data_IF_107868297431
#
_entry.id   IF_107868297431
#
_cell.length_a   1.000
_cell.length_b   1.000
_cell.length_c   1.000
_cell.angle_alpha   90.00
_cell.angle_beta   90.00
_cell.angle_gamma   90.00
#
_symmetry.space_group_name_H-M   'P 1'
#
loop_
_entity.id
_entity.type
_entity.pdbx_description
1 polymer ?
#
# COMPACT_ATOMS: atom_id res chain seq x y z
N UNK A 1 33.17 2.90 74.92
CA UNK A 1 31.66 2.43 74.40
C UNK A 1 31.30 4.04 73.96
N UNK A 2 31.54 3.81 72.28
CA UNK A 2 31.26 4.90 71.82
C UNK A 2 29.55 4.75 71.34
N UNK A 3 29.75 5.54 71.53
CA UNK A 3 28.06 6.36 71.61
C UNK A 3 27.71 6.68 70.25
N UNK A 4 26.65 5.90 69.74
CA UNK A 4 26.33 6.41 68.56
C UNK A 4 25.45 7.79 68.42
N UNK A 5 25.46 8.78 67.63
CA UNK A 5 24.95 10.42 67.74
C UNK A 5 23.71 9.85 67.42
N UNK A 6 22.91 10.30 68.41
CA UNK A 6 21.08 10.69 68.78
C UNK A 6 20.86 11.35 67.41
N UNK A 7 19.84 10.90 66.45
CA UNK A 7 19.26 11.82 65.59
C UNK A 7 18.37 12.51 66.22
N UNK A 8 18.43 14.09 66.01
CA UNK A 8 17.74 15.09 66.40
C UNK A 8 16.55 15.22 65.92
N UNK A 9 15.44 15.70 66.87
CA UNK A 9 14.00 16.17 66.43
C UNK A 9 14.10 16.41 64.98
N UNK A 10 14.38 17.06 65.04
CA UNK A 10 14.53 17.91 63.05
C UNK A 10 14.94 17.20 62.30
N UNK A 11 15.88 15.26 62.60
CA UNK A 11 16.53 14.73 61.46
C UNK A 11 15.19 13.97 61.31
N UNK A 12 14.40 13.57 62.59
CA UNK A 12 13.21 12.60 62.65
C UNK A 12 12.07 13.26 62.10
N UNK A 13 11.86 14.43 61.88
CA UNK A 13 10.83 15.07 61.43
C UNK A 13 10.81 15.43 59.74
N UNK A 14 12.35 14.88 59.28
CA UNK A 14 12.65 15.47 57.85
C UNK A 14 12.47 13.81 57.42
N UNK A 15 12.77 12.62 58.08
CA UNK A 15 12.62 11.34 57.92
C UNK A 15 10.91 11.11 57.45
N UNK A 16 10.82 11.62 58.35
CA UNK A 16 8.81 11.49 58.82
C UNK A 16 8.12 11.78 56.95
N UNK A 17 8.93 13.36 56.51
CA UNK A 17 8.17 13.92 55.98
C UNK A 17 8.45 13.21 54.61
N UNK A 18 9.55 12.58 54.41
CA UNK A 18 10.09 12.14 53.36
C UNK A 18 9.53 10.59 53.16
N UNK A 19 9.50 9.85 54.31
CA UNK A 19 8.53 8.88 54.02
C UNK A 19 7.13 8.73 53.64
N UNK A 20 6.47 9.87 53.78
CA UNK A 20 5.14 10.26 53.29
C UNK A 20 5.25 10.53 52.80
N UNK A 21 6.39 11.91 51.95
CA UNK A 21 6.48 11.72 50.16
C UNK A 21 6.50 10.77 49.23
N UNK A 22 7.21 9.82 49.74
CA UNK A 22 7.33 8.33 49.32
C UNK A 22 6.06 7.94 49.31
N UNK A 23 5.32 7.52 49.97
CA UNK A 23 4.53 6.97 50.59
C UNK A 23 3.26 7.16 49.43
N UNK A 24 2.94 8.36 49.24
CA UNK A 24 2.01 9.42 48.51
C UNK A 24 2.43 9.19 46.99
N UNK A 25 3.64 9.25 47.01
CA UNK A 25 3.72 9.33 45.42
C UNK A 25 3.88 8.00 44.96
N UNK A 26 4.01 6.87 45.92
CA UNK A 26 3.81 5.62 45.49
C UNK A 26 2.49 5.26 45.23
N UNK A 27 1.73 5.58 46.29
CA UNK A 27 -0.08 5.65 45.99
C UNK A 27 -0.79 6.16 44.53
N UNK A 28 0.43 7.47 44.49
CA UNK A 28 -0.50 7.93 43.03
C UNK A 28 0.18 7.47 41.84
N UNK A 29 1.32 6.76 41.47
CA UNK A 29 1.44 5.53 40.54
C UNK A 29 0.80 4.81 40.63
N UNK A 30 0.27 4.07 41.64
CA UNK A 30 -0.46 2.80 41.57
C UNK A 30 -1.81 3.10 41.09
N UNK A 31 -2.17 4.13 41.79
CA UNK A 31 -3.78 4.83 41.47
C UNK A 31 -4.17 5.04 39.99
N UNK A 32 -2.88 5.39 39.37
CA UNK A 32 -2.73 5.98 37.93
C UNK A 32 -3.10 4.72 37.35
N UNK A 33 -1.95 3.78 37.66
CA UNK A 33 -2.03 2.80 36.74
C UNK A 33 -3.09 1.35 36.85
N UNK A 34 -3.77 1.62 38.15
CA UNK A 34 -4.84 0.69 38.25
C UNK A 34 -5.96 1.07 37.72
N UNK A 35 -6.04 2.68 37.39
CA UNK A 35 -7.01 3.37 36.86
C UNK A 35 -6.96 3.24 35.23
N UNK A 36 -5.69 3.66 34.73
CA UNK A 36 -5.23 2.95 33.07
C UNK A 36 -5.34 1.52 32.91
N UNK A 37 -5.35 0.27 34.27
CA UNK A 37 -5.85 -0.93 33.27
C UNK A 37 -6.77 -1.20 32.78
N UNK A 38 -8.32 -0.79 34.07
CA UNK A 38 -9.31 -0.28 33.98
C UNK A 38 -10.34 0.12 32.97
N UNK A 39 -8.77 1.16 32.35
CA UNK A 39 -9.90 1.99 31.13
C UNK A 39 -9.04 2.06 29.60
N UNK A 40 -7.98 2.65 29.93
CA UNK A 40 -7.29 2.53 28.28
C UNK A 40 -6.91 1.42 28.27
N UNK A 41 -6.39 0.49 29.15
CA UNK A 41 -5.19 -0.23 28.73
C UNK A 41 -6.08 -1.47 27.68
N UNK A 42 -7.52 -2.06 27.99
CA UNK A 42 -8.18 -3.05 27.49
C UNK A 42 -8.73 -2.14 26.04
N UNK A 43 -9.05 -0.70 25.79
CA UNK A 43 -9.16 -0.49 24.39
C UNK A 43 -8.02 -0.19 23.80
N UNK A 44 -6.80 -0.24 23.80
CA UNK A 44 -5.50 -0.29 23.33
C UNK A 44 -4.77 -1.37 23.58
N UNK A 45 -5.47 -2.66 23.90
CA UNK A 45 -5.48 -4.16 24.02
C UNK A 45 -6.04 -4.44 22.61
N UNK A 46 -7.73 -4.73 22.80
CA UNK A 46 -8.32 -4.63 21.57
C UNK A 46 -8.31 -3.86 20.04
N UNK A 47 -7.85 -2.94 20.14
CA UNK A 47 -7.45 -2.04 19.08
C UNK A 47 -6.08 -2.27 18.63
N UNK A 48 -5.34 -2.77 19.65
CA UNK A 48 -3.96 -3.65 18.90
C UNK A 48 -4.11 -5.05 18.15
N UNK A 49 -5.31 -5.85 18.93
CA UNK A 49 -5.92 -7.44 18.54
C UNK A 49 -6.31 -6.60 17.06
N UNK A 50 -7.18 -5.79 16.53
CA UNK A 50 -7.73 -5.89 15.56
C UNK A 50 -6.36 -5.17 14.85
N UNK A 51 -5.74 -4.11 15.02
CA UNK A 51 -4.86 -3.54 13.83
C UNK A 51 -4.17 -5.20 13.38
N UNK A 52 -3.85 -6.19 14.18
CA UNK A 52 -3.04 -7.00 14.03
C UNK A 52 -3.55 -8.57 13.46
N UNK A 53 -4.41 -8.48 13.37
CA UNK A 53 -5.74 -9.42 12.59
C UNK A 53 -5.09 -9.64 11.58
N UNK A 54 -4.82 -10.81 11.15
CA UNK A 54 -5.31 -11.43 9.62
C UNK A 54 -6.30 -10.38 8.95
N UNK A 55 -6.13 -9.73 7.67
CA UNK A 55 -7.14 -10.09 6.48
C UNK A 55 -8.13 -11.00 6.32
N UNK A 56 -9.30 -10.84 6.88
CA UNK A 56 -9.97 -11.65 6.49
C UNK A 56 -11.53 -11.47 5.41
N UNK A 57 -11.80 -12.50 4.14
CA UNK A 57 -12.61 -12.14 3.57
C UNK A 57 -13.51 -11.81 3.47
N UNK A 58 -14.21 -12.68 4.61
CA UNK A 58 -15.70 -12.73 5.22
C UNK A 58 -16.02 -11.42 5.53
N UNK A 59 -15.22 -10.46 6.30
CA UNK A 59 -15.40 -9.71 6.46
C UNK A 59 -15.84 -8.32 5.36
N UNK A 60 -15.33 -8.56 4.72
CA UNK A 60 -15.98 -7.48 3.06
C UNK A 60 -17.80 -8.21 3.14
N UNK A 61 -17.89 -9.29 3.14
CA UNK A 61 -19.27 -10.39 3.15
C UNK A 61 -19.89 -9.38 4.30
N UNK A 62 -19.71 -9.50 5.36
CA UNK A 62 -20.23 -8.75 6.33
C UNK A 62 -20.76 -7.43 6.21
N UNK A 63 -19.40 -6.85 6.38
CA UNK A 63 -19.75 -5.51 5.65
C UNK A 63 -20.66 -5.51 4.53
N UNK A 64 -21.08 -6.03 3.35
CA UNK A 64 -22.36 -6.04 2.51
C UNK A 64 -23.11 -6.46 3.21
N UNK A 65 -23.41 -7.39 3.79
CA UNK A 65 -24.61 -8.07 4.09
C UNK A 65 -25.20 -6.63 5.52
N UNK A 66 -24.44 -6.29 5.91
CA UNK A 66 -25.25 -5.58 7.66
C UNK A 66 -24.75 -4.18 7.23
N UNK A 67 -24.65 -3.58 6.12
CA UNK A 67 -25.05 -2.51 5.62
C UNK A 67 -26.62 -2.37 4.92
N UNK A 68 -27.40 -1.46 4.88
CA UNK A 68 -28.48 -1.16 4.37
C UNK A 68 -28.79 -0.80 2.80
N UNK A 69 -29.39 -1.84 2.07
CA UNK A 69 -29.37 -1.66 0.85
C UNK A 69 -29.41 -0.28 0.12
N UNK A 70 -28.54 -0.27 -0.79
CA UNK A 70 -28.58 1.40 -1.42
C UNK A 70 -29.33 1.08 -2.78
N UNK A 71 -30.08 2.56 -2.87
CA UNK A 71 -30.72 2.36 -4.59
C UNK A 71 -29.75 3.20 -5.58
N UNK A 72 -29.36 2.54 -6.89
CA UNK A 72 -28.63 2.86 -7.64
C UNK A 72 -29.15 3.82 -8.71
N UNK A 73 -28.56 4.69 -9.06
CA UNK A 73 -29.60 6.03 -9.90
C UNK A 73 -29.35 5.57 -11.10
N UNK A 74 -28.62 4.11 -11.55
CA UNK A 74 -28.45 4.07 -13.01
C UNK A 74 -29.54 2.79 -13.36
N UNK A 75 -30.61 2.36 -12.36
CA UNK A 75 -31.62 1.65 -12.41
C UNK A 75 -31.57 0.15 -11.82
N UNK A 76 -29.84 -0.38 -11.74
CA UNK A 76 -29.19 -1.51 -11.00
C UNK A 76 -30.05 -1.85 -9.82
N UNK A 77 -30.37 -3.07 -9.90
CA UNK A 77 -31.02 -3.65 -8.27
C UNK A 77 -29.68 -3.64 -7.17
N UNK A 78 -30.38 -3.56 -5.91
CA UNK A 78 -29.22 -2.89 -4.43
C UNK A 78 -28.56 -4.16 -4.81
N UNK A 79 -26.82 -3.90 -4.62
CA UNK A 79 -25.82 -5.00 -3.94
C UNK A 79 -25.41 -4.80 -2.80
N UNK A 80 -26.25 -4.04 -2.07
CA UNK A 80 -25.86 -3.98 -0.26
C UNK A 80 -26.59 -4.21 0.32
N UNK A 81 -26.74 -5.05 1.19
CA UNK A 81 -27.94 -5.30 2.38
C UNK A 81 -28.20 -6.81 2.13
N UNK A 82 -28.20 -7.53 3.40
CA UNK A 82 -28.17 -8.98 3.41
C UNK A 82 -29.65 -9.62 2.56
N UNK A 83 -30.71 -9.13 1.84
CA UNK A 83 -31.54 -9.33 0.97
C UNK A 83 -31.16 -9.34 -0.84
N UNK A 84 -30.27 -8.30 -0.79
CA UNK A 84 -29.39 -8.40 -1.68
C UNK A 84 -28.35 -9.35 -2.11
N UNK A 85 -27.96 -9.54 -1.05
CA UNK A 85 -26.99 -10.88 -0.76
C UNK A 85 -27.18 -12.10 -1.16
N UNK A 86 -28.50 -12.70 -0.71
CA UNK A 86 -29.23 -13.80 -0.77
C UNK A 86 -29.52 -13.85 -2.37
N UNK A 87 -29.99 -12.94 -2.79
CA UNK A 87 -30.75 -13.01 -4.18
C UNK A 87 -29.26 -13.20 -5.45
N UNK A 88 -28.77 -12.40 -5.05
CA UNK A 88 -27.50 -12.49 -5.82
C UNK A 88 -26.71 -13.80 -6.04
N UNK A 89 -26.70 -14.53 -4.47
CA UNK A 89 -26.06 -16.08 -4.25
C UNK A 89 -27.41 -17.00 -4.45
N UNK A 90 -28.58 -16.95 -4.89
CA UNK A 90 -29.26 -17.82 -5.20
C UNK A 90 -29.30 -17.95 -6.63
N UNK A 91 -29.81 -16.61 -7.45
CA UNK A 91 -29.52 -15.97 -8.87
C UNK A 91 -27.96 -17.24 -9.27
N UNK A 92 -27.02 -16.66 -8.50
CA UNK A 92 -25.55 -17.24 -9.23
C UNK A 92 -25.78 -19.11 -8.83
N UNK A 93 -26.32 -19.81 -7.84
CA UNK A 93 -26.20 -21.02 -7.61
C UNK A 93 -27.18 -21.75 -8.79
N UNK A 94 -28.32 -20.97 -9.10
CA UNK A 94 -29.12 -20.95 -10.33
C UNK A 94 -28.11 -21.50 -11.75
N UNK A 95 -27.75 -20.31 -12.05
CA UNK A 95 -26.63 -19.84 -12.87
C UNK A 95 -26.05 -21.50 -13.29
N UNK A 96 -25.13 -21.47 -12.08
CA UNK A 96 -23.94 -22.60 -12.14
C UNK A 96 -24.59 -23.65 -12.46
N UNK A 97 -25.88 -23.99 -12.41
CA UNK A 97 -26.94 -25.34 -12.56
C UNK A 97 -26.72 -25.33 -13.79
N UNK A 98 -27.46 -24.32 -14.79
CA UNK A 98 -27.66 -24.23 -15.92
C UNK A 98 -26.48 -23.94 -16.69
N UNK A 99 -25.48 -23.35 -16.34
CA UNK A 99 -24.15 -23.15 -17.15
C UNK A 99 -23.08 -24.12 -16.22
N UNK A 100 -22.88 -24.78 -16.31
CA UNK A 100 -21.36 -25.57 -16.08
C UNK A 100 -20.42 -25.39 -16.10
N UNK A 101 -20.19 -24.94 -17.56
CA UNK A 101 -19.22 -24.34 -18.88
C UNK A 101 -19.12 -22.74 -18.69
N UNK A 102 -18.42 -21.96 -18.50
CA UNK A 102 -18.72 -20.22 -18.52
C UNK A 102 -19.07 -19.44 -19.88
N UNK A 103 -19.76 -18.61 -20.06
CA UNK A 103 -20.07 -18.46 -21.52
C UNK A 103 -19.55 -17.33 -21.94
N UNK A 104 -19.15 -16.39 -21.35
CA UNK A 104 -18.03 -14.73 -21.68
C UNK A 104 -17.17 -14.91 -21.15
N UNK A 105 -16.58 -15.66 -20.17
CA UNK A 105 -15.04 -15.55 -19.88
C UNK A 105 -13.95 -15.09 -21.21
N UNK A 106 -13.17 -13.97 -20.33
CA UNK A 106 -12.31 -13.38 -21.16
C UNK A 106 -10.86 -13.32 -20.53
N UNK A 107 -10.49 -14.01 -18.85
CA UNK A 107 -9.44 -13.62 -18.64
C UNK A 107 -9.77 -14.50 -17.52
N UNK A 108 -10.16 -15.22 -17.18
CA UNK A 108 -9.94 -16.48 -16.31
C UNK A 108 -10.76 -17.67 -16.53
N UNK A 109 -10.18 -17.50 -17.51
CA UNK A 109 -10.03 -19.08 -18.44
C UNK A 109 -9.57 -19.95 -18.23
N UNK A 110 -9.74 -21.87 -18.78
CA UNK A 110 -9.55 -23.02 -17.89
C UNK A 110 -10.17 -23.11 -16.31
N UNK A 111 -11.04 -22.26 -16.33
CA UNK A 111 -11.92 -22.39 -14.80
C UNK A 111 -13.05 -22.74 -15.46
N UNK A 112 -13.98 -23.67 -14.99
CA UNK A 112 -15.61 -24.00 -15.12
C UNK A 112 -16.33 -22.36 -14.35
N UNK A 113 -17.63 -22.52 -14.42
CA UNK A 113 -18.73 -22.02 -13.62
C UNK A 113 -18.83 -21.98 -12.09
N UNK A 114 -18.46 -23.00 -11.26
CA UNK A 114 -18.31 -23.37 -10.29
C UNK A 114 -17.14 -22.75 -9.43
N UNK A 115 -15.90 -23.10 -9.96
CA UNK A 115 -14.43 -22.10 -10.02
C UNK A 115 -14.54 -21.13 -10.05
N UNK A 116 -15.00 -20.48 -11.01
CA UNK A 116 -15.23 -18.78 -11.18
C UNK A 116 -15.90 -18.41 -10.06
N UNK A 117 -17.38 -18.51 -9.37
CA UNK A 117 -18.39 -18.38 -8.73
C UNK A 117 -17.68 -18.23 -7.00
N UNK A 118 -16.99 -19.29 -7.26
CA UNK A 118 -15.97 -19.21 -5.59
C UNK A 118 -14.98 -18.16 -6.06
N UNK A 119 -14.49 -17.94 -6.91
CA UNK A 119 -13.43 -17.05 -6.73
C UNK A 119 -14.10 -15.61 -6.57
N UNK A 120 -14.99 -15.34 -7.26
CA UNK A 120 -16.25 -14.26 -8.01
C UNK A 120 -16.57 -13.64 -5.96
N UNK A 121 -17.02 -15.15 -5.04
CA UNK A 121 -17.35 -14.23 -3.83
C UNK A 121 -15.89 -14.03 -3.09
N UNK A 122 -14.79 -14.13 -3.91
CA UNK A 122 -13.40 -13.50 -2.86
C UNK A 122 -13.72 -11.73 -3.57
N UNK A 123 -13.99 -11.95 -4.85
CA UNK A 123 -13.73 -10.68 -4.97
C UNK A 123 -14.76 -9.64 -4.47
N UNK A 124 -16.18 -10.12 -4.10
CA UNK A 124 -16.99 -9.23 -3.81
C UNK A 124 -16.93 -9.00 -2.17
N UNK A 125 -16.02 -10.23 -1.20
CA UNK A 125 -15.62 -9.60 -0.15
C UNK A 125 -14.81 -8.65 -0.37
N UNK A 126 -13.38 -8.77 -1.10
CA UNK A 126 -12.28 -7.75 -1.57
C UNK A 126 -12.35 -6.56 -1.57
N UNK A 127 -14.14 -6.64 -2.59
CA UNK A 127 -14.29 -4.66 -2.63
C UNK A 127 -15.25 -4.44 -2.08
N UNK A 128 -15.84 -5.60 -1.26
CA UNK A 128 -16.48 -4.84 -0.05
C UNK A 128 -18.83 -4.41 -0.98
N UNK A 129 -18.67 -5.10 -2.12
CA UNK A 129 -19.68 -5.25 -2.63
C UNK A 129 -20.13 -6.22 -3.18
N UNK A 130 -21.89 -6.01 -3.10
CA UNK A 130 -22.66 -7.40 -3.72
C UNK A 130 -22.11 -7.84 -5.54
N UNK A 131 -23.16 -8.54 -5.70
CA UNK A 131 -22.98 -9.29 -7.32
C UNK A 131 -23.28 -8.19 -8.20
N UNK A 132 -25.07 -7.85 -7.56
CA UNK A 132 -25.40 -6.57 -8.87
C UNK A 132 -24.62 -5.66 -9.13
N UNK A 133 -23.22 -5.43 -8.36
CA UNK A 133 -22.60 -3.99 -8.70
C UNK A 133 -21.90 -4.20 -9.82
N UNK A 134 -21.26 -5.30 -10.16
CA UNK A 134 -21.06 -5.92 -11.72
C UNK A 134 -21.62 -6.69 -12.25
N UNK A 135 -22.40 -7.37 -11.99
CA UNK A 135 -23.82 -8.18 -13.08
C UNK A 135 -24.86 -8.22 -12.63
N UNK A 136 -25.89 -8.22 -14.11
CA UNK A 136 -26.91 -8.52 -14.26
C UNK A 136 -27.27 -9.94 -14.16
N UNK A 137 -27.66 -9.81 -12.60
CA UNK A 137 -28.24 -11.18 -11.80
C UNK A 137 -29.06 -12.21 -12.77
N UNK A 138 -29.90 -11.55 -13.76
CA UNK A 138 -30.71 -12.60 -14.29
C UNK A 138 -29.83 -13.16 -15.72
N UNK A 139 -28.50 -12.63 -15.75
CA UNK A 139 -27.21 -12.94 -16.85
C UNK A 139 -26.09 -12.73 -16.93
N UNK A 140 -25.10 -13.57 -15.59
CA UNK A 140 -24.15 -13.14 -15.36
C UNK A 140 -23.07 -13.58 -16.55
N UNK A 141 -23.12 -13.50 -17.83
CA UNK A 141 -22.60 -13.75 -18.49
C UNK A 141 -22.43 -12.08 -19.72
N UNK A 142 -23.62 -11.72 -19.93
CA UNK A 142 -23.91 -10.09 -19.92
C UNK A 142 -23.09 -9.09 -19.27
N UNK A 143 -22.46 -7.93 -20.41
CA UNK A 143 -21.65 -7.13 -19.97
C UNK A 143 -22.14 -5.89 -19.64
N UNK A 144 -23.85 -5.48 -19.21
CA UNK A 144 -24.36 -4.16 -19.13
C UNK A 144 -23.53 -3.12 -18.52
N UNK A 145 -22.47 -3.25 -17.20
CA UNK A 145 -22.25 -2.46 -16.08
C UNK A 145 -21.03 -2.37 -16.40
N UNK A 146 -19.60 -0.70 -16.45
CA UNK A 146 -18.62 -0.94 -16.80
C UNK A 146 -18.34 -1.09 -15.83
N UNK A 147 -18.10 -1.16 -14.34
CA UNK A 147 -17.68 -1.67 -13.26
C UNK A 147 -17.38 -3.67 -13.44
N UNK A 148 -17.89 -4.55 -14.34
CA UNK A 148 -17.59 -5.41 -14.75
C UNK A 148 -16.23 -5.46 -15.58
N UNK A 149 -16.02 -4.16 -16.71
CA UNK A 149 -15.13 -4.32 -17.78
C UNK A 149 -14.22 -4.08 -17.10
N UNK A 150 -14.16 -2.91 -16.08
CA UNK A 150 -12.91 -2.18 -15.13
C UNK A 150 -12.50 -3.64 -14.14
N UNK A 151 -13.58 -4.51 -13.60
CA UNK A 151 -12.80 -6.05 -13.34
C UNK A 151 -12.20 -6.68 -13.89
N UNK A 152 -12.31 -6.88 -14.95
CA UNK A 152 -11.59 -7.74 -15.55
C UNK A 152 -10.48 -7.00 -16.07
N UNK A 153 -10.03 -5.68 -16.01
CA UNK A 153 -8.99 -5.10 -16.42
C UNK A 153 -8.08 -5.17 -15.05
N UNK A 154 -8.47 -5.63 -14.05
CA UNK A 154 -7.78 -4.96 -12.92
C UNK A 154 -7.69 -6.46 -12.28
N UNK A 155 -8.02 -7.45 -13.16
CA UNK A 155 -7.84 -8.86 -12.85
C UNK A 155 -6.20 -9.06 -13.57
N UNK A 156 -6.52 -8.41 -14.80
CA UNK A 156 -5.19 -8.48 -15.84
C UNK A 156 -3.96 -7.77 -14.94
N UNK A 157 -3.75 -6.37 -14.32
CA UNK A 157 -3.11 -6.02 -13.57
C UNK A 157 -2.65 -6.60 -12.53
N UNK A 158 -3.61 -7.67 -11.73
CA UNK A 158 -3.30 -8.25 -10.69
C UNK A 158 -2.27 -9.73 -11.12
N UNK A 159 -2.61 -9.78 -12.76
CA UNK A 159 -1.75 -11.13 -13.18
C UNK A 159 0.03 -10.26 -13.65
N UNK A 160 -0.42 -8.82 -14.23
CA UNK A 160 0.69 -8.66 -14.48
C UNK A 160 1.28 -8.14 -13.47
N UNK A 161 0.92 -7.78 -12.39
CA UNK A 161 2.27 -7.11 -11.41
C UNK A 161 2.41 -8.50 -10.47
N UNK A 162 1.93 -9.57 -10.26
CA UNK A 162 2.42 -10.91 -10.17
C UNK A 162 3.36 -11.28 -10.54
N UNK A 163 3.25 -11.54 -12.28
CA UNK A 163 4.17 -12.08 -12.86
C UNK A 163 5.11 -11.15 -12.73
N UNK A 164 5.33 -9.96 -13.12
CA UNK A 164 6.77 -9.18 -13.74
C UNK A 164 7.58 -8.41 -12.28
N UNK A 165 6.46 -8.56 -10.88
CA UNK A 165 7.29 -7.94 -9.70
C UNK A 165 7.16 -8.76 -8.29
N UNK A 166 5.91 -9.28 -8.27
CA UNK A 166 5.77 -9.98 -7.29
C UNK A 166 6.99 -11.60 -7.12
N UNK A 167 6.34 -12.26 -7.70
CA UNK A 167 6.93 -14.01 -7.69
C UNK A 167 8.47 -13.01 -7.82
N UNK A 168 9.18 -12.61 -8.79
CA UNK A 168 10.61 -12.30 -8.52
C UNK A 168 11.19 -10.99 -7.55
N UNK A 169 10.57 -10.56 -6.39
CA UNK A 169 11.07 -9.84 -5.46
C UNK A 169 12.00 -10.66 -5.10
N UNK A 170 13.21 -10.11 -4.54
CA UNK A 170 14.28 -10.59 -3.95
C UNK A 170 13.87 -11.14 -2.86
N UNK A 171 14.05 -12.30 -1.88
CA UNK A 171 13.77 -13.33 -1.21
C UNK A 171 11.88 -13.02 -1.23
N UNK A 172 11.55 -13.77 -2.22
CA UNK A 172 10.20 -14.11 -2.21
C UNK A 172 9.96 -15.03 -1.24
N UNK A 173 8.29 -14.86 -0.87
CA UNK A 173 8.34 -16.23 -0.22
C UNK A 173 6.98 -16.27 -0.29
N UNK A 174 6.60 -16.73 -1.52
CA UNK A 174 4.79 -17.31 -1.88
C UNK A 174 4.07 -16.38 -1.42
N UNK A 175 4.10 -14.77 -0.92
CA UNK A 175 3.09 -14.12 -1.17
C UNK A 175 2.61 -13.23 -2.58
N UNK A 176 1.23 -13.16 -2.80
CA UNK A 176 0.68 -12.60 -4.01
C UNK A 176 0.09 -11.24 -3.52
N UNK A 177 0.09 -10.29 -4.68
CA UNK A 177 -1.26 -9.19 -4.90
C UNK A 177 -2.28 -9.76 -5.11
N UNK A 178 -3.59 -9.57 -4.43
CA UNK A 178 -5.33 -10.19 -5.01
C UNK A 178 -5.82 -8.99 -4.35
N UNK A 179 -6.68 -8.50 -4.79
CA UNK A 179 -7.75 -7.13 -4.99
C UNK A 179 -8.18 -6.76 -3.49
N UNK A 180 -8.32 -7.76 -2.50
CA UNK A 180 -8.23 -6.94 -0.99
C UNK A 180 -6.77 -6.51 -0.80
N UNK A 181 -5.96 -6.66 -1.60
CA UNK A 181 -4.46 -6.15 -1.23
C UNK A 181 -4.75 -4.81 -0.87
N UNK A 182 -5.53 -3.72 -1.98
CA UNK A 182 -5.30 -2.52 -2.57
C UNK A 182 -6.76 -2.24 -1.66
N UNK A 183 -7.80 -2.94 -1.85
CA UNK A 183 -9.06 -2.09 -1.82
C UNK A 183 -9.84 -2.53 -0.41
N UNK A 184 -9.53 -3.66 0.15
CA UNK A 184 -9.63 -3.87 1.92
C UNK A 184 -11.19 -3.74 1.97
N UNK A 185 -11.72 -4.12 1.23
CA UNK A 185 -13.47 -4.34 1.82
C UNK A 185 -14.12 -2.69 0.92
N UNK A 186 -12.74 -2.01 0.34
CA UNK A 186 -13.56 -1.03 -0.30
C UNK A 186 -13.22 -0.90 -1.97
N UNK A 187 -14.53 -0.80 -2.51
CA UNK A 187 -14.52 -0.65 -4.24
C UNK A 187 -13.55 0.61 -4.60
N UNK A 188 -13.62 2.18 -3.85
CA UNK A 188 -13.24 3.33 -4.65
C UNK A 188 -12.57 3.84 -3.28
N UNK A 189 -11.89 4.93 -3.25
CA UNK A 189 -11.07 5.78 -2.17
C UNK A 189 -9.92 5.04 -1.76
N UNK A 190 -9.19 4.03 -2.51
CA UNK A 190 -7.88 3.81 -1.75
C UNK A 190 -6.69 4.76 -1.51
N UNK A 191 -6.31 4.63 -0.55
CA UNK A 191 -5.43 5.99 -0.48
C UNK A 191 -4.04 5.34 -0.99
N UNK A 192 -3.47 6.70 -1.20
CA UNK A 192 -2.12 6.50 -2.10
C UNK A 192 -0.96 6.83 -1.49
N UNK A 193 -0.75 7.50 -0.01
CA UNK A 193 -0.02 8.07 1.02
C UNK A 193 -1.39 7.69 2.04
N UNK A 194 -0.26 7.68 3.41
CA UNK A 194 -0.78 7.67 4.16
C UNK A 194 -1.09 9.23 5.16
N UNK A 195 -1.88 9.46 5.55
CA UNK A 195 -2.65 10.51 6.29
C UNK A 195 -1.72 10.80 7.61
N UNK A 196 -0.29 10.06 8.27
CA UNK A 196 1.16 10.11 8.57
C UNK A 196 1.81 10.99 7.72
N UNK A 197 2.05 10.52 6.50
CA UNK A 197 3.10 11.57 5.50
C UNK A 197 2.69 12.83 5.23
N UNK A 198 1.18 12.94 5.01
CA UNK A 198 0.51 13.86 4.81
C UNK A 198 1.38 15.20 5.77
N UNK A 199 0.39 14.86 6.99
CA UNK A 199 0.90 15.47 8.08
C UNK A 199 2.59 15.84 8.35
N UNK A 200 3.62 15.00 7.70
CA UNK A 200 4.88 15.41 8.08
C UNK A 200 5.94 16.07 6.91
N UNK A 201 4.89 16.06 5.53
CA UNK A 201 6.13 17.00 4.76
C UNK A 201 4.70 18.33 4.56
N UNK A 202 6.17 19.55 5.06
CA UNK A 202 5.71 20.83 4.84
C UNK A 202 5.67 21.54 3.74
N UNK A 203 4.58 22.21 3.91
CA UNK A 203 3.87 23.42 2.81
C UNK A 203 5.09 24.19 1.96
N UNK A 204 6.35 23.42 1.72
CA UNK A 204 7.25 24.29 1.05
C UNK A 204 7.21 24.26 -0.38
N UNK A 205 7.75 25.35 -1.49
CA UNK A 205 8.50 24.98 -2.59
C UNK A 205 9.66 24.48 -2.72
N UNK A 206 10.08 23.56 -3.39
CA UNK A 206 11.06 23.25 -4.38
C UNK A 206 11.60 22.83 -5.68
N UNK A 207 13.14 23.54 -6.29
CA UNK A 207 13.39 22.93 -7.38
C UNK A 207 13.27 21.82 -7.71
N UNK A 208 12.85 21.28 -8.80
CA UNK A 208 12.93 19.50 -9.13
C UNK A 208 14.09 19.67 -10.36
N UNK A 209 14.59 18.97 -9.82
CA UNK A 209 16.44 18.40 -10.96
C UNK A 209 16.07 16.87 -11.19
N UNK A 210 15.17 16.79 -12.28
CA UNK A 210 15.68 15.29 -12.70
C UNK A 210 17.32 14.50 -13.40
N UNK A 211 17.18 13.53 -12.91
CA UNK A 211 18.52 12.73 -13.29
C UNK A 211 18.14 11.95 -14.72
N UNK A 212 19.48 11.96 -15.71
CA UNK A 212 19.16 11.55 -16.83
C UNK A 212 19.90 9.82 -16.31
N UNK A 213 19.83 8.91 -17.54
CA UNK A 213 20.21 7.58 -17.13
C UNK A 213 21.59 7.28 -16.49
N UNK A 214 22.23 8.68 -16.81
CA UNK A 214 24.00 8.35 -16.15
C UNK A 214 24.25 9.35 -14.92
N UNK A 215 22.67 9.59 -14.20
CA UNK A 215 22.21 9.92 -12.96
C UNK A 215 23.14 11.30 -12.65
N UNK A 216 22.85 12.40 -13.83
CA UNK A 216 23.56 13.51 -14.09
C UNK A 216 22.23 14.47 -13.90
N UNK A 217 22.11 15.45 -14.00
CA UNK A 217 21.11 16.44 -14.16
C UNK A 217 20.81 16.64 -15.30
N UNK A 218 20.01 16.32 -15.90
CA UNK A 218 18.88 17.21 -16.87
C UNK A 218 18.88 18.25 -17.21
N UNK A 219 19.65 19.34 -17.68
CA UNK A 219 19.62 20.84 -18.12
C UNK A 219 18.90 21.59 -19.37
N UNK A 220 19.15 20.98 -20.38
CA UNK A 220 18.93 21.27 -21.78
C UNK A 220 17.41 21.40 -22.20
N UNK A 221 16.63 21.98 -22.62
CA UNK A 221 15.35 22.08 -23.07
C UNK A 221 15.03 21.02 -24.23
N UNK A 222 15.75 20.03 -24.90
CA UNK A 222 15.59 19.16 -25.06
C UNK A 222 15.92 17.70 -24.51
N UNK A 223 16.24 17.80 -22.94
CA UNK A 223 16.22 16.39 -22.50
C UNK A 223 15.30 17.02 -21.57
N UNK A 224 14.53 17.76 -21.25
CA UNK A 224 13.38 17.82 -20.10
C UNK A 224 12.35 18.09 -21.56
N UNK A 225 11.95 17.80 -22.66
CA UNK A 225 11.05 17.24 -23.82
C UNK A 225 11.13 16.17 -23.91
N UNK A 226 12.48 15.73 -24.22
CA UNK A 226 12.71 13.90 -24.19
C UNK A 226 12.14 13.49 -22.69
N UNK A 227 12.26 13.75 -21.58
CA UNK A 227 11.47 13.34 -20.21
C UNK A 227 10.19 13.18 -20.68
N UNK A 228 9.74 14.78 -20.74
CA UNK A 228 8.28 14.79 -20.56
C UNK A 228 7.23 14.06 -21.98
N UNK A 229 8.30 13.68 -22.78
CA UNK A 229 7.44 12.98 -23.82
C UNK A 229 7.35 11.46 -23.72
N UNK A 230 8.24 10.74 -22.47
CA UNK A 230 8.55 9.34 -22.01
C UNK A 230 7.68 9.21 -20.34
N UNK A 231 7.38 10.65 -20.18
CA UNK A 231 7.29 10.15 -18.66
C UNK A 231 5.48 10.73 -18.60
N UNK A 232 5.03 10.22 -17.25
CA UNK A 232 3.60 10.04 -17.17
C UNK A 232 3.00 11.67 -16.78
N UNK A 233 3.79 12.05 -15.91
CA UNK A 233 3.53 13.70 -16.36
C UNK A 233 4.57 15.01 -17.13
N UNK A 234 3.92 15.32 -17.58
CA UNK A 234 4.92 16.74 -18.15
C UNK A 234 4.85 17.91 -17.01
N UNK A 235 6.20 17.90 -17.03
CA UNK A 235 6.71 18.52 -15.90
C UNK A 235 7.46 19.70 -16.31
N UNK A 236 6.70 21.01 -15.13
CA UNK A 236 7.22 22.05 -15.32
C UNK A 236 8.47 22.32 -14.47
N UNK A 237 9.71 22.08 -15.06
CA UNK A 237 11.18 22.13 -14.24
C UNK A 237 11.47 23.06 -13.96
N UNK A 238 10.90 24.44 -15.01
CA UNK A 238 11.53 25.74 -14.92
C UNK A 238 10.76 26.61 -13.53
N UNK A 239 9.97 25.82 -13.02
CA UNK A 239 9.06 26.46 -12.17
C UNK A 239 9.50 25.70 -10.64
N UNK A 240 9.45 26.15 -9.49
CA UNK A 240 9.12 25.66 -8.18
C UNK A 240 8.26 24.95 -7.86
N UNK A 241 7.91 24.22 -7.43
CA UNK A 241 6.60 23.20 -6.93
C UNK A 241 6.46 22.66 -5.92
N UNK A 242 5.42 22.45 -5.37
CA UNK A 242 5.49 22.02 -3.32
C UNK A 242 6.07 20.51 -3.59
N UNK A 243 6.45 20.56 -2.29
CA UNK A 243 7.48 19.24 -2.00
C UNK A 243 7.05 18.28 -1.88
N UNK A 244 5.94 18.27 -1.49
CA UNK A 244 4.71 16.73 -1.77
C UNK A 244 4.62 16.56 -3.44
N UNK A 245 4.82 17.27 -4.37
CA UNK A 245 4.53 17.08 -5.82
C UNK A 245 5.61 16.24 -6.49
N UNK A 246 6.95 17.24 -5.91
CA UNK A 246 8.08 16.50 -5.87
C UNK A 246 8.35 14.96 -5.60
N UNK A 247 8.06 15.02 -4.20
CA UNK A 247 7.98 13.89 -3.58
C UNK A 247 7.24 12.23 -4.48
N UNK A 248 5.81 12.52 -4.84
CA UNK A 248 5.05 12.15 -5.94
C UNK A 248 5.60 11.73 -7.00
N UNK A 249 6.42 12.77 -7.84
CA UNK A 249 7.10 12.44 -8.95
C UNK A 249 8.37 11.79 -9.18
N UNK A 250 9.21 11.68 -8.03
CA UNK A 250 10.15 10.93 -7.44
C UNK A 250 9.63 9.16 -7.14
N UNK A 251 8.18 8.88 -6.77
CA UNK A 251 7.76 7.43 -6.45
C UNK A 251 7.46 6.97 -7.71
N UNK A 252 6.46 8.02 -8.89
CA UNK A 252 6.06 7.32 -10.20
C UNK A 252 7.00 7.62 -11.21
N UNK A 253 8.26 7.98 -10.93
CA UNK A 253 9.41 8.11 -11.98
C UNK A 253 10.50 7.45 -11.54
N UNK A 254 10.37 6.52 -10.86
CA UNK A 254 11.64 5.85 -10.26
C UNK A 254 12.32 5.50 -11.75
N UNK A 255 13.61 5.57 -11.29
CA UNK A 255 14.10 5.00 -12.26
C UNK A 255 15.85 4.40 -11.74
N UNK A 256 16.18 2.96 -12.32
CA UNK A 256 17.56 2.78 -11.96
C UNK A 256 18.19 2.85 -13.48
N UNK A 257 19.42 3.42 -12.90
CA UNK A 257 20.64 3.88 -13.72
C UNK A 257 21.43 2.48 -14.55
N UNK A 258 21.23 1.44 -13.21
CA UNK A 258 22.31 0.50 -13.86
C UNK A 258 21.53 -0.65 -12.78
N UNK A 259 21.44 -1.68 -13.88
CA UNK A 259 21.00 -3.14 -13.28
C UNK A 259 21.66 -3.29 -11.97
N UNK A 260 20.86 -4.07 -10.87
CA UNK A 260 21.96 -5.13 -9.85
C UNK A 260 22.68 -5.81 -10.46
N UNK A 261 24.03 -5.77 -9.82
CA UNK A 261 24.93 -7.08 -10.06
C UNK A 261 25.35 -7.37 -8.77
N UNK A 262 25.51 -8.51 -8.57
CA UNK A 262 26.40 -9.10 -6.93
C UNK A 262 27.66 -8.82 -6.83
N UNK A 263 28.19 -8.55 -7.93
CA UNK A 263 30.06 -8.13 -7.81
C UNK A 263 29.95 -7.12 -7.77
N UNK A 264 28.98 -6.33 -8.25
CA UNK A 264 29.52 -4.71 -8.27
C UNK A 264 28.46 -3.80 -7.09
N UNK A 265 29.07 -3.37 -6.47
CA UNK A 265 28.31 -2.94 -5.11
C UNK A 265 28.24 -1.64 -5.48
N UNK A 266 28.21 -0.60 -6.41
CA UNK A 266 27.73 0.37 -7.03
C UNK A 266 26.63 0.41 -7.78
N UNK A 267 26.62 -1.19 -8.65
CA UNK A 267 24.78 -1.46 -9.37
C UNK A 267 23.64 -1.16 -8.80
N UNK A 268 22.77 -1.37 -9.08
CA UNK A 268 21.26 -1.64 -8.83
C UNK A 268 21.18 0.32 -8.28
N UNK A 269 21.87 1.30 -8.70
CA UNK A 269 21.20 2.73 -8.66
C UNK A 269 20.49 3.18 -9.65
N UNK A 270 19.40 4.15 -8.88
CA UNK A 270 18.30 4.98 -9.62
C UNK A 270 18.12 6.16 -8.68
N UNK A 271 17.27 6.63 -9.65
CA UNK A 271 16.72 8.35 -9.23
C UNK A 271 17.20 8.84 -7.88
N UNK A 272 16.80 8.11 -6.88
CA UNK A 272 17.16 8.79 -5.37
C UNK A 272 18.45 8.35 -5.02
N UNK A 273 19.53 7.87 -5.92
CA UNK A 273 20.84 7.81 -5.21
C UNK A 273 21.79 8.49 -5.54
N UNK A 274 21.93 9.44 -3.92
CA UNK A 274 22.46 10.95 -4.49
C UNK A 274 24.20 10.62 -3.78
N UNK A 275 24.52 10.35 -5.22
CA UNK A 275 26.30 9.78 -5.45
C UNK A 275 27.07 10.94 -6.09
N UNK A 276 28.30 10.77 -5.13
CA UNK A 276 29.14 11.82 -4.77
C UNK A 276 29.65 13.19 -5.99
N UNK A 277 29.18 12.91 -7.06
CA UNK A 277 30.27 13.81 -8.00
C UNK A 277 29.24 14.29 -9.05
N UNK A 278 29.40 15.93 -8.44
CA UNK A 278 28.76 16.98 -9.13
C UNK A 278 28.14 18.11 -9.17
N UNK A 279 27.65 18.22 -7.63
CA UNK A 279 26.53 19.35 -7.00
C UNK A 279 25.13 19.01 -6.92
N UNK A 280 24.62 18.51 -5.67
CA UNK A 280 22.95 18.24 -5.31
C UNK A 280 22.80 19.68 -4.61
N UNK A 281 21.42 19.78 -5.45
CA UNK A 281 20.80 21.05 -4.12
C UNK A 281 20.38 20.08 -3.27
N UNK A 282 20.01 21.28 -1.86
CA UNK A 282 19.20 21.36 -0.75
C UNK A 282 18.13 20.80 -1.08
N UNK A 283 17.83 21.40 -2.06
CA UNK A 283 16.10 20.56 -2.82
C UNK A 283 16.29 18.84 -2.91
N UNK A 284 17.26 18.56 -3.79
CA UNK A 284 17.11 17.52 -4.35
C UNK A 284 17.28 16.09 -2.77
N UNK A 285 18.14 16.88 -1.81
CA UNK A 285 18.25 16.37 -0.31
C UNK A 285 17.13 15.98 0.07
N UNK A 286 16.01 17.67 0.09
CA UNK A 286 15.02 17.28 1.12
C UNK A 286 13.99 16.55 0.42
N UNK A 287 13.48 16.15 -1.53
CA UNK A 287 12.66 15.55 -1.63
C UNK A 287 13.16 13.75 -1.81
N UNK A 288 14.35 13.77 -1.74
CA UNK A 288 14.70 12.48 -1.40
C UNK A 288 14.43 11.76 -0.18
N UNK A 289 14.78 12.50 1.26
CA UNK A 289 14.55 12.22 2.73
C UNK A 289 12.99 12.00 2.80
N UNK A 290 12.08 13.14 2.26
CA UNK A 290 10.77 12.89 2.40
C UNK A 290 10.10 11.92 1.01
N UNK A 291 10.37 11.09 0.31
CA UNK A 291 10.05 9.90 -0.42
C UNK A 291 10.95 8.72 0.22
N UNK A 292 11.90 8.70 1.29
CA UNK A 292 12.24 7.62 2.74
C UNK A 292 11.02 8.01 3.33
N UNK A 293 10.74 8.68 3.99
CA UNK A 293 9.83 9.30 5.07
C UNK A 293 8.51 8.30 4.22
N UNK A 294 7.97 8.73 3.38
CA UNK A 294 6.54 8.13 2.71
C UNK A 294 6.97 6.94 3.01
N UNK A 295 8.03 5.90 2.25
CA UNK A 295 8.20 4.37 2.09
C UNK A 295 8.27 4.09 3.97
N UNK A 296 8.80 5.04 5.16
CA UNK A 296 8.69 4.67 6.28
C UNK A 296 7.24 4.15 6.52
N UNK A 297 6.86 5.17 6.38
CA UNK A 297 5.23 5.58 6.81
C UNK A 297 4.35 4.19 5.95
N UNK A 298 4.39 4.50 4.74
CA UNK A 298 4.31 3.40 3.86
C UNK A 298 3.92 1.95 4.39
N UNK A 299 4.97 1.58 5.23
CA UNK A 299 5.75 0.09 5.31
C UNK A 299 5.69 -0.18 6.64
N UNK A 300 5.27 0.92 7.25
CA UNK A 300 4.97 1.14 9.22
C UNK A 300 6.71 0.80 9.78
N UNK A 301 7.80 1.02 9.18
CA UNK A 301 8.84 0.74 9.55
C UNK A 301 9.91 1.89 9.62
N UNK A 302 10.99 1.76 10.89
CA UNK A 302 12.10 2.88 10.94
C UNK A 302 13.02 2.66 9.39
N UNK A 303 14.00 3.65 9.11
CA UNK A 303 14.96 3.77 8.99
C UNK A 303 15.82 2.45 8.60
N UNK A 304 15.97 2.31 10.03
CA UNK A 304 17.18 0.81 10.17
C UNK A 304 16.84 -0.52 9.42
N UNK A 305 15.31 -0.44 9.09
CA UNK A 305 14.67 -1.83 8.18
C UNK A 305 15.43 -1.63 6.98
N UNK A 306 15.84 -0.85 6.41
CA UNK A 306 16.66 -0.87 4.93
C UNK A 306 17.96 0.08 4.87
N UNK A 307 18.18 0.81 6.52
CA UNK A 307 19.62 1.66 6.24
C UNK A 307 20.75 1.89 7.64
N UNK A 308 21.29 1.51 7.98
CA UNK A 308 22.62 2.54 9.15
C UNK A 308 22.10 3.55 8.62
N UNK A 309 21.74 4.13 9.85
CA UNK A 309 21.66 5.75 10.25
C UNK A 309 23.21 6.24 10.27
N UNK A 310 24.20 5.83 10.44
CA UNK A 310 25.69 6.36 10.67
C UNK A 310 26.29 6.63 9.33
N UNK A 311 25.31 5.69 8.01
CA UNK A 311 26.02 5.93 6.66
C UNK A 311 25.29 5.05 5.61
N UNK A 312 23.85 6.43 5.22
CA UNK A 312 22.56 5.79 4.12
C UNK A 312 22.75 6.01 2.67
N UNK A 313 24.40 6.46 2.28
CA UNK A 313 25.11 6.03 1.37
C UNK A 313 25.81 4.87 1.42
N UNK A 314 26.08 4.20 2.16
CA UNK A 314 27.26 3.22 1.96
C UNK A 314 26.30 1.93 0.98
N UNK A 315 26.41 1.29 0.02
CA UNK A 315 25.76 0.46 0.20
C UNK A 315 26.13 -0.88 0.62
N UNK A 316 24.90 -1.40 1.46
CA UNK A 316 24.74 -2.09 2.71
C UNK A 316 24.96 -3.75 2.10
N UNK A 317 25.31 -3.93 0.46
CA UNK A 317 25.37 -4.83 -0.13
C UNK A 317 27.00 -5.02 -0.34
N UNK A 318 27.57 -4.22 -0.05
CA UNK A 318 28.95 -4.25 0.07
C UNK A 318 29.92 -4.74 1.03
N UNK A 319 29.26 -6.48 0.84
CA UNK A 319 30.07 -7.69 1.91
C UNK A 319 31.59 -7.51 2.52
N UNK A 320 32.35 -6.27 1.86
CA UNK A 320 33.47 -5.76 2.67
C UNK A 320 33.23 -4.90 3.42
N UNK A 321 32.75 -3.78 3.71
CA UNK A 321 32.19 -2.81 4.31
C UNK A 321 31.47 -3.23 5.77
N UNK A 322 32.30 -2.59 6.87
CA UNK A 322 32.21 -3.24 7.92
C UNK A 322 30.73 -2.90 8.87
N UNK A 323 30.26 -2.58 7.98
CA UNK A 323 28.68 -1.71 8.17
C UNK A 323 27.59 -3.11 7.45
N UNK A 324 28.22 -3.88 6.36
CA UNK A 324 27.46 -4.89 5.80
C UNK A 324 26.80 -5.48 6.39
N UNK A 325 24.96 -5.08 6.00
CA UNK A 325 24.07 -6.58 6.41
C UNK A 325 23.13 -6.95 5.45
N UNK A 326 23.05 -8.25 5.24
CA UNK A 326 23.00 -9.15 4.30
C UNK A 326 20.73 -8.48 4.65
N UNK A 327 20.54 -8.93 5.59
CA UNK A 327 19.24 -8.00 5.64
C UNK A 327 18.30 -6.68 5.41
N UNK A 328 19.89 -5.43 5.73
CA UNK A 328 19.42 -4.52 4.84
C UNK A 328 19.55 -4.26 3.46
N UNK A 329 20.41 -5.11 3.18
CA UNK A 329 20.63 -5.03 1.32
C UNK A 329 19.53 -5.66 0.72
N UNK A 330 19.10 -6.69 0.94
CA UNK A 330 17.76 -7.60 0.48
C UNK A 330 16.53 -6.13 0.93
N UNK A 331 16.23 -5.85 1.87
CA UNK A 331 15.25 -5.27 2.28
C UNK A 331 15.27 -3.64 1.31
N UNK A 332 16.23 -3.50 0.91
CA UNK A 332 16.17 -2.42 0.00
C UNK A 332 16.21 -2.55 -1.47
N UNK A 333 16.49 -3.59 -1.92
CA UNK A 333 16.57 -4.24 -2.92
C UNK A 333 14.95 -4.77 -3.38
N UNK A 334 14.44 -5.26 -2.31
CA UNK A 334 12.41 -5.04 -2.50
C UNK A 334 11.83 -4.13 -2.15
N UNK A 335 12.75 -2.71 -2.02
CA UNK A 335 11.68 -1.31 -1.56
C UNK A 335 11.92 -0.96 -3.56
N UNK A 336 13.69 -0.85 -3.62
CA UNK A 336 13.60 -0.76 -5.41
C UNK A 336 12.69 -1.02 -6.11
N UNK A 337 12.79 -2.60 -6.47
CA UNK A 337 11.73 -3.42 -6.65
C UNK A 337 10.55 -2.74 -7.15
N UNK A 338 9.59 -2.89 -5.89
CA UNK A 338 8.66 -2.25 -5.22
C UNK A 338 8.26 -0.95 -6.13
N UNK A 339 9.61 -0.05 -6.48
CA UNK A 339 9.12 1.66 -6.96
C UNK A 339 9.48 1.13 -8.23
N UNK A 340 9.77 0.08 -8.82
CA UNK A 340 9.51 0.11 -10.43
C UNK A 340 8.78 -0.19 -11.08
N UNK A 341 7.93 -1.29 -9.84
CA UNK A 341 6.77 -1.36 -9.83
C UNK A 341 5.25 -0.43 -10.03
N UNK A 342 5.54 1.03 -9.19
CA UNK A 342 4.57 1.81 -8.55
C UNK A 342 4.84 2.91 -10.62
N UNK A 343 6.32 2.82 -10.75
CA UNK A 343 6.64 3.48 -11.93
C UNK A 343 5.91 3.26 -13.33
N UNK A 344 5.77 1.40 -13.03
CA UNK A 344 5.13 0.79 -14.40
C UNK A 344 3.44 0.96 -13.91
N UNK A 345 2.89 1.31 -12.83
CA UNK A 345 1.69 0.87 -12.72
C UNK A 345 0.70 2.39 -13.31
N UNK A 346 2.03 3.84 -13.02
CA UNK A 346 1.70 4.89 -13.46
C UNK A 346 1.57 4.51 -15.06
N UNK A 347 2.98 4.56 -15.35
CA UNK A 347 2.86 4.58 -16.94
C UNK A 347 1.98 3.83 -17.72
N UNK A 348 1.58 2.61 -17.10
CA UNK A 348 0.26 1.73 -17.56
C UNK A 348 -1.11 2.13 -16.83
N UNK A 349 -1.72 2.98 -16.27
CA UNK A 349 -2.71 2.67 -15.56
C UNK A 349 -3.89 2.91 -16.32
N UNK A 350 -3.65 3.91 -17.39
CA UNK A 350 -4.71 4.06 -18.49
C UNK A 350 -5.20 2.67 -18.76
N UNK A 351 -4.35 1.20 -19.14
CA UNK A 351 -4.86 0.05 -19.84
C UNK A 351 -5.68 -0.41 -18.37
N UNK A 352 -5.30 0.08 -17.34
CA UNK A 352 -6.14 -0.95 -16.27
C UNK A 352 -7.44 -0.13 -16.05
N UNK A 353 -7.36 0.88 -16.11
CA UNK A 353 -8.64 1.73 -15.41
C UNK A 353 -9.30 2.74 -16.02
N UNK A 354 -10.64 2.65 -15.91
CA UNK A 354 -11.71 3.59 -17.23
C UNK A 354 -11.53 4.91 -16.42
N UNK A 355 -11.67 5.88 -17.45
CA UNK A 355 -11.84 7.42 -17.09
C UNK A 355 -13.76 6.88 -16.00
N UNK A 356 -13.22 7.67 -14.52
CA UNK A 356 -14.56 8.01 -14.04
C UNK A 356 -15.17 9.17 -14.05
N UNK A 357 -15.94 10.10 -14.67
CA UNK A 357 -16.37 11.19 -14.58
C UNK A 357 -16.82 11.84 -12.83
N UNK A 358 -17.00 10.82 -12.40
CA UNK A 358 -17.30 11.07 -10.73
C UNK A 358 -15.95 11.40 -9.96
N UNK A 359 -14.60 10.75 -10.40
CA UNK A 359 -13.40 11.53 -10.06
C UNK A 359 -13.40 12.97 -10.18
N UNK A 360 -14.25 13.76 -11.23
CA UNK A 360 -14.15 15.02 -11.81
C UNK A 360 -14.60 15.75 -10.69
N UNK A 361 -15.46 15.13 -9.88
CA UNK A 361 -16.42 16.21 -8.79
C UNK A 361 -15.16 16.10 -7.67
N UNK A 362 -14.39 15.10 -7.41
CA UNK A 362 -13.59 14.96 -6.36
C UNK A 362 -12.65 16.35 -6.51
N UNK A 363 -11.93 16.90 -7.38
CA UNK A 363 -11.18 17.85 -7.75
C UNK A 363 -11.67 19.27 -7.46
N UNK A 364 -12.99 19.63 -7.16
CA UNK A 364 -13.76 20.97 -7.22
C UNK A 364 -14.38 21.30 -6.44
N UNK A 365 -14.54 21.73 -4.76
CA UNK A 365 -13.96 23.51 -5.07
C UNK A 365 -12.45 22.91 -3.94
N UNK A 366 -11.24 23.98 -3.91
CA UNK A 366 -9.89 23.58 -3.54
C UNK A 366 -9.45 23.33 -2.08
N UNK A 367 -10.14 22.59 -1.28
CA UNK A 367 -10.23 22.14 -0.13
C UNK A 367 -9.16 21.25 -0.12
N UNK A 368 -7.84 20.81 -0.26
CA UNK A 368 -6.71 20.50 -0.06
C UNK A 368 -6.27 19.04 0.20
N UNK A 369 -7.39 17.95 0.53
CA UNK A 369 -7.12 16.31 0.63
C UNK A 369 -6.82 15.99 -0.99
N UNK A 370 -8.41 15.99 -1.76
CA UNK A 370 -8.55 15.35 -2.32
C UNK A 370 -7.33 15.10 -3.64
N UNK A 371 -7.40 16.58 -4.00
CA UNK A 371 -6.14 17.02 -5.39
C UNK A 371 -5.10 16.00 -5.30
N UNK A 372 -4.88 15.50 -4.20
CA UNK A 372 -3.09 15.09 -3.72
C UNK A 372 -3.22 13.85 -4.25
N UNK A 373 -4.32 13.12 -4.53
CA UNK A 373 -3.90 11.69 -4.68
C UNK A 373 -4.52 11.40 -6.33
N UNK A 374 -4.32 12.36 -7.71
CA UNK A 374 -5.02 12.18 -8.35
C UNK A 374 -4.46 12.71 -9.47
N UNK A 375 -3.92 11.90 -10.60
CA UNK A 375 -3.11 12.17 -11.58
C UNK A 375 -3.63 12.54 -12.87
N UNK A 376 -3.16 13.61 -13.68
CA UNK A 376 -3.92 14.13 -15.04
C UNK A 376 -3.05 12.57 -15.71
N UNK A 377 -3.90 11.86 -16.36
CA UNK A 377 -3.21 11.70 -18.09
C UNK A 377 -4.08 12.07 -18.96
N UNK A 378 -3.96 12.42 -20.19
CA UNK A 378 -4.57 12.91 -21.63
C UNK A 378 -5.40 13.79 -20.74
N UNK A 379 -5.68 14.70 -20.05
CA UNK A 379 -6.96 15.58 -19.90
C UNK A 379 -7.97 14.96 -18.63
N UNK A 380 -7.73 13.83 -17.74
CA UNK A 380 -8.34 12.94 -16.78
C UNK A 380 -7.62 12.29 -15.82
N UNK A 381 -8.53 12.42 -14.48
CA UNK A 381 -7.96 12.52 -13.41
C UNK A 381 -7.72 10.74 -12.84
N UNK A 382 -6.32 10.54 -12.35
CA UNK A 382 -6.61 8.68 -11.82
C UNK A 382 -6.46 8.84 -10.44
N UNK A 383 -6.70 8.08 -9.74
CA UNK A 383 -6.05 7.76 -8.51
C UNK A 383 -4.83 6.70 -8.71
N UNK A 384 -3.66 6.87 -8.40
CA UNK A 384 -2.43 6.07 -9.06
C UNK A 384 -2.24 5.48 -7.80
N UNK A 385 -2.09 3.94 -7.26
CA UNK A 385 -1.82 3.49 -6.70
C UNK A 385 -0.18 3.98 -5.84
N UNK A 386 -0.39 3.58 -4.61
CA UNK A 386 0.99 3.93 -3.81
C UNK A 386 1.51 3.27 -2.87
N UNK A 387 3.18 3.40 -2.35
CA UNK A 387 3.45 1.96 -1.54
C UNK A 387 1.86 1.89 -0.65
N UNK A 388 1.62 2.95 0.10
CA UNK A 388 0.35 3.21 1.06
C UNK A 388 -0.91 2.46 0.51
N UNK A 389 -1.02 2.14 -0.56
CA UNK A 389 -2.27 1.35 -1.19
C UNK A 389 -2.32 0.16 -0.56
N UNK A 390 -1.18 -0.46 -1.06
CA UNK A 390 -1.34 -2.06 -0.80
C UNK A 390 -0.65 -2.28 1.08
N UNK A 391 0.70 -1.38 1.18
CA UNK A 391 1.05 -1.64 2.94
C UNK A 391 0.06 -1.48 3.41
N UNK A 392 -0.40 -0.30 3.55
CA UNK A 392 -1.02 0.93 4.77
C UNK A 392 -0.32 0.31 6.10
N UNK A 393 0.69 0.54 6.29
CA UNK A 393 1.57 0.54 7.56
C UNK A 393 2.33 -0.85 7.75
N UNK A 394 2.12 -1.76 6.72
CA UNK A 394 3.22 -3.25 7.32
C UNK A 394 4.31 -3.00 6.06
N UNK A 395 5.06 -3.53 6.50
CA UNK A 395 5.93 -4.06 5.69
C UNK A 395 5.65 -5.27 4.35
N UNK A 396 5.24 -6.62 4.93
CA UNK A 396 4.13 -6.77 3.94
C UNK A 396 2.39 -6.62 4.35
N UNK A 397 2.00 -6.44 2.85
CA UNK A 397 0.12 -6.31 3.30
C UNK A 397 -0.04 -7.17 4.13
N UNK A 398 -1.16 -6.90 4.21
CA UNK A 398 -2.02 -8.15 5.68
C UNK A 398 -2.91 -8.68 4.52
N UNK A 399 -3.69 -7.99 4.09
CA UNK A 399 -4.07 -8.85 2.47
C UNK A 399 -3.36 -9.38 1.47
N UNK A 400 -2.26 -9.78 1.61
CA UNK A 400 -1.21 -10.03 0.49
C UNK A 400 -1.78 -11.79 0.89
N UNK A 401 -1.81 -12.84 -0.20
CA UNK A 401 -1.98 -14.04 -0.24
C UNK A 401 -0.58 -14.64 0.22
N UNK A 402 -0.24 -15.70 1.13
CA UNK A 402 0.74 -16.71 1.16
C UNK A 402 0.60 -17.43 0.71
N UNK A 403 0.70 -18.17 -0.27
CA UNK A 403 0.14 -19.98 -0.61
C UNK A 403 1.11 -20.52 -0.19
N UNK A 404 2.30 -20.38 0.95
CA UNK A 404 2.43 -21.61 1.47
C UNK A 404 2.11 -21.38 3.20
N UNK A 405 1.31 -20.34 3.36
CA UNK A 405 0.65 -20.57 5.02
C UNK A 405 -0.84 -20.38 4.72
N UNK A 406 -1.56 -20.94 4.08
CA UNK A 406 -2.78 -20.80 3.76
C UNK A 406 -3.82 -21.39 4.72
N UNK A 407 -4.53 -20.76 5.23
CA UNK A 407 -5.00 -21.30 6.25
C UNK A 407 -6.30 -22.47 6.29
N UNK A 408 -6.09 -23.45 7.61
CA UNK A 408 -6.78 -25.18 7.18
C UNK A 408 -8.18 -25.23 6.72
N UNK A 409 -8.75 -23.91 7.30
CA UNK A 409 -10.21 -23.51 6.78
C UNK A 409 -10.22 -22.96 5.53
N UNK A 410 -9.30 -22.43 4.82
CA UNK A 410 -9.46 -22.14 3.51
C UNK A 410 -8.46 -22.89 2.58
N UNK A 411 -8.21 -24.27 2.96
CA UNK A 411 -7.42 -25.40 2.38
C UNK A 411 -8.78 -26.10 1.18
N UNK A 412 -8.12 -25.88 -0.34
CA UNK A 412 -8.98 -26.27 -1.26
C UNK A 412 -9.87 -25.10 -1.51
N UNK A 413 -9.80 -24.06 -1.28
CA UNK A 413 -10.80 -23.12 -1.64
C UNK A 413 -9.88 -22.38 -3.12
N UNK A 414 -10.24 -21.68 -4.14
CA UNK A 414 -9.76 -21.05 -5.24
C UNK A 414 -9.43 -19.44 -4.68
N UNK A 415 -8.32 -19.41 -3.79
CA UNK A 415 -8.12 -18.08 -3.41
C UNK A 415 -7.70 -17.34 -4.14
N UNK A 416 -6.97 -17.66 -5.86
CA UNK A 416 -6.08 -17.03 -6.23
C UNK A 416 -5.55 -17.91 -7.54
N UNK A 417 -6.67 -17.76 -8.53
CA UNK A 417 -6.73 -18.63 -10.14
C UNK A 417 -5.12 -18.76 -10.68
N UNK A 418 -4.49 -19.95 -10.76
CA UNK A 418 -3.36 -20.44 -11.59
C UNK A 418 -2.83 -19.22 -12.43
N UNK A 419 -3.67 -18.40 -13.10
CA UNK A 419 -3.56 -17.30 -13.76
C UNK A 419 -2.90 -16.35 -13.38
N UNK A 420 -3.73 -15.77 -12.63
CA UNK A 420 -3.58 -14.33 -11.55
C UNK A 420 -2.05 -14.74 -10.99
N UNK A 421 -1.30 -16.18 -10.54
CA UNK A 421 -0.34 -15.83 -10.27
C UNK A 421 1.11 -16.06 -10.64
N UNK A 422 0.87 -15.58 -12.17
CA UNK A 422 1.74 -15.42 -13.01
C UNK A 422 2.51 -16.90 -12.99
N UNK A 423 2.56 -18.03 -13.01
CA UNK A 423 2.79 -19.01 -12.87
C UNK A 423 2.81 -19.68 -14.76
N UNK A 424 2.22 -19.15 -15.54
CA UNK A 424 2.71 -19.68 -17.14
C UNK A 424 3.85 -19.33 -17.49
N UNK A 425 4.63 -20.11 -16.70
CA UNK A 425 5.71 -20.72 -18.11
C UNK A 425 5.19 -21.68 -18.38
N UNK A 426 5.30 -22.15 -19.72
CA UNK A 426 4.85 -23.40 -20.54
C UNK A 426 5.88 -24.22 -19.53
N UNK A 427 5.32 -25.41 -19.33
CA UNK A 427 6.27 -26.80 -19.40
C UNK A 427 7.38 -26.95 -20.84
N UNK A 428 8.32 -26.10 -20.73
CA UNK A 428 9.15 -26.66 -21.78
C UNK A 428 10.75 -26.34 -20.79
#
# INVERSE_FOLDING_TARGET
METQPQVSDRQKALIVTLVVGAVVAGLTIITFWWIFSLTLAPALSEAAAVANAPYNNSDGVLAITATEPNTPEDGREPWLGAEAWQAGIQAGQEYISEFPEPQNVQVLQGMNTSQIWNYMIQISGALGVGCQYCHDINNFAADPYPAKISGRLMLLLVRDLNTQYITNIPNWRGNYVRCDTCHLNQALGVPTVSEQFELSVPPITVDLEPLNEAGLPIRTAEEVAELNASEFATMDVDNPMLLKEAVLYYLYNYRVWDPFNAEDPTSGRGSLSLTHEGGRTQDQVTINQNVMNLQSWSLGVGCTYCHNSRNFYAYEADIKAPQFTQTYAINRLKAQHMMLMTTFMAQNWSRYVLPNPDYQGLIDPPDAVNQQFFLGIDDTVYAVPGCYTCHRGNAIPKASLNIAEIPEGEAGLILLPPLLRGTDAPAQ
#
